data_IF_401969673172
#
_entry.id   IF_401969673172
#
_cell.length_a   1.000
_cell.length_b   1.000
_cell.length_c   1.000
_cell.angle_alpha   90.00
_cell.angle_beta   90.00
_cell.angle_gamma   90.00
#
_symmetry.space_group_name_H-M   'P 1'
#
loop_
_entity.id
_entity.type
_entity.pdbx_description
1 polymer ?
#
# COMPACT_ATOMS: atom_id res chain seq x y z
N UNK A 1 5.81 -23.48 9.72
CA UNK A 1 5.40 -22.41 9.96
C UNK A 1 4.62 -21.79 8.41
N UNK A 2 3.62 -21.64 8.34
CA UNK A 2 3.06 -20.37 7.11
C UNK A 2 3.27 -19.17 7.41
N UNK A 3 4.25 -18.48 6.74
CA UNK A 3 3.86 -17.29 6.81
C UNK A 3 3.29 -16.42 6.39
N UNK A 4 2.33 -15.49 7.69
CA UNK A 4 1.86 -14.85 7.63
C UNK A 4 1.40 -13.29 7.48
N UNK A 5 2.75 -12.91 7.17
CA UNK A 5 2.85 -11.71 6.92
C UNK A 5 3.95 -11.25 5.99
N UNK A 6 3.75 -10.17 5.13
CA UNK A 6 4.72 -9.65 4.35
C UNK A 6 5.99 -8.18 5.33
N UNK A 7 7.01 -8.48 4.84
CA UNK A 7 7.86 -7.06 5.46
C UNK A 7 7.65 -6.03 4.08
N UNK A 8 7.44 -5.14 4.25
CA UNK A 8 7.79 -3.82 3.56
C UNK A 8 8.99 -3.14 4.60
N UNK A 9 10.19 -3.13 3.52
CA UNK A 9 11.09 -2.73 3.72
C UNK A 9 11.21 -1.22 3.40
N UNK A 10 11.73 -0.26 4.13
CA UNK A 10 12.17 1.27 3.95
C UNK A 10 13.26 1.51 4.29
N UNK A 11 14.02 3.01 4.22
CA UNK A 11 15.42 3.67 3.87
C UNK A 11 15.20 3.98 5.61
N UNK A 12 14.43 3.69 6.68
CA UNK A 12 14.44 3.75 7.96
C UNK A 12 14.16 2.82 8.71
N UNK A 13 14.20 2.07 7.88
CA UNK A 13 13.80 0.21 8.94
C UNK A 13 12.37 -0.79 8.21
N UNK A 14 11.64 -1.18 8.81
CA UNK A 14 10.58 -2.10 8.23
C UNK A 14 9.76 -2.30 8.92
N UNK A 15 8.28 -2.57 8.58
CA UNK A 15 6.69 -3.27 8.85
C UNK A 15 6.76 -4.58 8.43
N UNK A 16 5.61 -5.18 9.21
CA UNK A 16 5.05 -6.36 8.74
C UNK A 16 3.37 -5.99 8.80
N UNK A 17 2.98 -6.10 7.34
CA UNK A 17 1.45 -6.29 7.33
C UNK A 17 0.66 -7.66 7.22
N UNK A 18 -0.19 -7.91 7.40
CA UNK A 18 -0.71 -9.18 7.87
C UNK A 18 -0.84 -9.51 6.08
N UNK A 19 -0.73 -11.02 5.38
CA UNK A 19 -1.11 -11.46 4.06
C UNK A 19 -2.57 -11.47 4.27
N UNK A 20 -3.66 -11.53 4.98
CA UNK A 20 -4.72 -11.41 4.74
C UNK A 20 -5.18 -10.00 4.89
N UNK A 21 -4.84 -9.02 4.96
CA UNK A 21 -5.35 -7.82 5.04
C UNK A 21 -4.82 -7.43 4.02
N UNK A 22 -3.73 -7.33 3.41
CA UNK A 22 -3.41 -7.01 2.14
C UNK A 22 -4.37 -7.23 1.17
N UNK A 23 -4.64 -8.76 0.95
CA UNK A 23 -4.88 -9.49 -0.10
C UNK A 23 -6.28 -8.95 0.32
N UNK A 24 -6.75 -8.41 1.10
CA UNK A 24 -8.53 -7.49 1.14
C UNK A 24 -8.41 -6.20 0.48
N UNK A 25 -7.33 -5.70 0.29
CA UNK A 25 -6.83 -4.60 -0.78
C UNK A 25 -6.35 -4.22 -2.00
N UNK A 26 -5.51 -5.87 -1.88
CA UNK A 26 -4.67 -5.38 -3.54
C UNK A 26 -4.99 -6.49 -4.40
N UNK A 27 -5.62 -6.66 -5.73
CA UNK A 27 -5.57 -7.86 -6.31
C UNK A 27 -4.12 -8.32 -6.69
N UNK A 28 -3.42 -7.83 -6.88
CA UNK A 28 -1.45 -8.42 -6.97
C UNK A 28 -1.70 -9.38 -6.08
N UNK A 29 -1.73 -9.37 -4.70
CA UNK A 29 -1.33 -9.64 -3.32
C UNK A 29 -2.35 -10.94 -3.94
N UNK A 30 -3.64 -11.17 -4.19
CA UNK A 30 -4.61 -11.83 -4.01
C UNK A 30 -4.21 -12.89 -4.95
N UNK A 31 -3.91 -12.47 -6.47
CA UNK A 31 -3.28 -13.49 -7.36
C UNK A 31 -2.43 -14.01 -6.80
N UNK A 32 -1.22 -13.60 -5.87
CA UNK A 32 0.01 -14.26 -5.76
C UNK A 32 -0.60 -15.22 -4.36
N UNK A 33 -1.44 -14.71 -3.32
CA UNK A 33 -2.13 -15.86 -3.08
C UNK A 33 -2.27 -17.26 -3.57
N UNK A 34 -3.45 -16.81 -4.33
CA UNK A 34 -3.87 -18.13 -5.09
C UNK A 34 -3.05 -18.80 -5.68
N UNK A 35 -1.60 -18.05 -6.36
CA UNK A 35 -0.65 -18.97 -6.98
C UNK A 35 0.47 -19.36 -5.72
N UNK A 36 0.40 -19.51 -4.62
CA UNK A 36 1.06 -19.91 -3.75
C UNK A 36 2.58 -18.92 -3.79
N UNK A 37 2.69 -17.43 -4.46
CA UNK A 37 4.06 -16.73 -4.94
C UNK A 37 4.19 -15.84 -3.78
N UNK A 38 3.10 -15.77 -2.51
CA UNK A 38 3.11 -14.46 -2.05
C UNK A 38 4.68 -14.18 -1.70
N UNK A 39 4.97 -12.93 -1.87
CA UNK A 39 6.21 -12.26 -1.63
C UNK A 39 6.69 -12.07 -0.14
N UNK A 40 7.72 -12.60 0.16
CA UNK A 40 8.43 -12.68 1.73
C UNK A 40 8.36 -11.26 2.47
N UNK A 41 8.99 -10.66 1.61
CA UNK A 41 9.24 -8.78 1.64
C UNK A 41 8.72 -8.21 0.11
N UNK A 42 8.77 -6.75 0.36
CA UNK A 42 8.65 -6.03 -0.88
C UNK A 42 9.75 -4.46 -0.30
N UNK A 43 10.64 -4.52 -1.30
CA UNK A 43 11.71 -3.66 -1.38
C UNK A 43 10.50 -1.76 -1.46
N UNK A 44 10.51 -1.06 -0.62
CA UNK A 44 10.27 0.20 -0.97
C UNK A 44 11.11 1.25 -0.60
N UNK A 45 12.13 1.18 -0.50
CA UNK A 45 13.03 2.23 0.01
C UNK A 45 13.37 3.16 -0.74
N UNK A 46 12.66 3.03 -2.31
CA UNK A 46 12.40 4.50 -3.03
C UNK A 46 11.17 5.61 -2.29
N UNK A 47 10.32 5.30 -1.65
CA UNK A 47 9.61 5.82 -1.30
C UNK A 47 9.52 6.95 -0.10
N UNK A 48 8.80 7.63 -0.10
CA UNK A 48 9.02 8.76 1.53
C UNK A 48 8.39 7.49 2.12
N UNK A 49 9.19 7.98 3.80
CA UNK A 49 8.84 7.38 4.97
C UNK A 49 7.19 7.21 5.27
N UNK A 50 6.96 8.51 5.42
CA UNK A 50 5.20 8.52 5.45
C UNK A 50 4.47 8.05 4.42
N UNK A 51 4.92 8.33 3.45
CA UNK A 51 4.00 7.39 2.64
C UNK A 51 3.41 5.53 2.54
N UNK A 52 5.14 5.11 3.21
CA UNK A 52 5.13 3.90 3.50
C UNK A 52 3.80 3.32 4.99
N UNK A 53 4.15 4.38 5.80
CA UNK A 53 3.27 4.21 6.76
C UNK A 53 1.95 4.30 6.23
N UNK A 54 1.34 5.26 5.40
CA UNK A 54 0.34 5.71 5.41
C UNK A 54 -0.56 4.38 4.55
N UNK A 55 0.48 3.67 3.60
CA UNK A 55 0.06 2.58 2.56
C UNK A 55 -0.18 1.52 3.58
N UNK A 56 1.02 1.57 4.89
CA UNK A 56 0.69 0.16 5.57
C UNK A 56 -0.50 0.46 6.40
N UNK A 57 -0.96 1.42 6.88
CA UNK A 57 -2.07 1.69 7.67
C UNK A 57 -3.20 1.24 7.31
N UNK A 58 -3.79 1.55 5.70
CA UNK A 58 -4.34 1.49 4.89
C UNK A 58 -4.55 -0.38 4.28
N UNK A 59 -3.38 -0.85 4.33
CA UNK A 59 -3.91 -2.78 4.17
C UNK A 59 -4.29 -2.79 5.56
N UNK A 60 -3.53 -2.61 6.95
CA UNK A 60 -3.92 -2.79 7.97
C UNK A 60 -5.42 -2.57 8.64
N UNK A 61 -5.61 -1.17 8.24
CA UNK A 61 -7.26 -0.55 8.90
C UNK A 61 -8.16 -0.20 7.77
N UNK A 62 -8.05 -0.37 6.78
CA UNK A 62 -8.86 -0.08 5.49
C UNK A 62 -8.52 1.84 5.35
N UNK A 63 -8.11 2.29 6.03
CA UNK A 63 -8.53 3.92 6.30
C UNK A 63 -7.18 4.67 5.81
N UNK A 64 -7.48 6.12 5.26
CA UNK A 64 -6.29 6.98 4.86
C UNK A 64 -6.41 7.90 5.74
N UNK A 65 -5.44 8.61 6.43
CA UNK A 65 -5.47 9.90 6.88
C UNK A 65 -5.69 10.73 6.25
N UNK A 66 -6.51 11.83 7.14
CA UNK A 66 -7.06 12.74 6.36
C UNK A 66 -5.51 14.17 5.56
N UNK A 67 -4.73 14.18 6.51
CA UNK A 67 -3.51 15.07 6.08
C UNK A 67 -2.44 14.50 5.11
N UNK A 68 -2.57 14.25 4.29
CA UNK A 68 -1.40 13.78 3.12
C UNK A 68 -0.35 14.43 2.18
N UNK A 69 0.70 14.48 2.02
CA UNK A 69 1.50 15.66 1.82
C UNK A 69 1.28 15.56 -0.10
N UNK A 70 1.35 16.30 -0.62
CA UNK A 70 1.42 16.22 -2.25
C UNK A 70 2.22 15.07 -2.69
N UNK A 71 3.50 14.94 -2.59
CA UNK A 71 4.47 14.51 -2.41
C UNK A 71 3.78 12.77 -2.25
N UNK A 72 3.75 12.47 -0.69
CA UNK A 72 3.03 11.18 -0.06
C UNK A 72 1.69 10.72 -1.09
N UNK A 73 1.04 11.86 -1.45
CA UNK A 73 -0.25 11.54 -2.01
C UNK A 73 0.06 10.47 -4.01
N UNK A 74 1.41 11.34 -4.33
CA UNK A 74 1.53 10.98 -6.03
C UNK A 74 2.57 9.37 -6.10
N UNK A 75 3.08 9.45 -4.72
CA UNK A 75 4.12 8.10 -4.84
C UNK A 75 2.84 6.81 -3.45
N UNK A 76 1.37 7.18 -3.29
CA UNK A 76 0.93 6.31 -3.04
C UNK A 76 -0.15 6.14 -4.04
N UNK A 77 -0.65 7.25 -5.66
CA UNK A 77 -1.14 6.49 -6.34
C UNK A 77 -0.11 5.50 -7.45
N UNK A 78 1.21 5.53 -7.13
CA UNK A 78 2.07 5.04 -7.78
C UNK A 78 1.57 3.28 -7.13
N UNK A 79 1.87 3.50 -5.74
CA UNK A 79 1.58 1.88 -5.11
C UNK A 79 -0.07 1.50 -5.40
N UNK A 80 -0.65 2.39 -5.27
CA UNK A 80 -2.18 1.86 -6.06
C UNK A 80 -2.17 1.00 -6.93
N UNK A 81 -2.08 1.70 -8.44
CA UNK A 81 -1.29 1.07 -9.29
C UNK A 81 -0.67 -0.11 -9.47
N UNK A 82 0.48 -0.36 -8.81
CA UNK A 82 1.44 -1.17 -8.85
C UNK A 82 1.33 -2.53 -8.50
N UNK A 83 -0.16 -1.82 -6.85
CA UNK A 83 -0.53 -3.33 -6.15
C UNK A 83 -2.16 -3.39 -6.92
N UNK A 84 -2.29 -3.11 -7.66
CA UNK A 84 -3.92 -3.52 -7.92
C UNK A 84 -4.81 -2.96 -7.02
N UNK A 85 -4.73 -1.98 -6.75
CA UNK A 85 -5.67 -1.36 -5.60
C UNK A 85 -6.73 -0.33 -5.56
N UNK A 86 -7.71 -1.16 -6.47
CA UNK A 86 -8.97 0.18 -7.36
C UNK A 86 -9.83 0.61 -6.44
N UNK A 87 -10.16 0.40 -5.50
CA UNK A 87 -10.86 1.13 -4.34
C UNK A 87 -10.20 2.95 -3.48
N UNK A 88 -8.86 1.96 -3.50
CA UNK A 88 -7.48 2.90 -2.76
C UNK A 88 -7.43 4.38 -3.99
N UNK A 89 -7.20 3.75 -5.01
CA UNK A 89 -6.85 4.64 -6.14
C UNK A 89 -7.97 5.75 -6.49
N UNK A 90 -9.63 5.11 -6.54
CA UNK A 90 -10.28 5.94 -6.65
C UNK A 90 -10.38 6.97 -6.16
N UNK A 91 -10.16 6.76 -4.63
CA UNK A 91 -10.51 7.55 -3.14
C UNK A 91 -9.42 8.77 -3.52
N UNK A 92 -8.57 8.13 -3.48
CA UNK A 92 -7.18 9.09 -3.70
C UNK A 92 -7.48 10.43 -5.35
N UNK A 93 -7.99 10.15 -6.76
CA UNK A 93 -8.13 10.18 -7.55
C UNK A 93 -8.94 11.62 -7.37
N UNK A 94 -9.71 11.36 -6.54
CA UNK A 94 -11.20 12.02 -6.26
C UNK A 94 -10.45 13.33 -5.36
N UNK A 95 -9.64 13.06 -4.48
CA UNK A 95 -9.11 13.73 -3.50
C UNK A 95 -8.47 14.94 -4.16
N UNK A 96 -7.40 14.26 -5.59
CA UNK A 96 -6.70 14.87 -6.46
C UNK A 96 -7.23 16.52 -6.97
N UNK A 97 -8.48 15.79 -7.72
CA UNK A 97 -9.36 16.71 -8.48
C UNK A 97 -9.66 17.95 -7.67
N UNK A 98 -10.47 17.51 -6.68
CA UNK A 98 -10.49 18.82 -5.53
C UNK A 98 -9.49 19.73 -5.25
N UNK A 99 -8.52 19.51 -5.50
CA UNK A 99 -7.03 20.03 -5.39
C UNK A 99 -6.43 20.81 -6.20
N UNK A 100 -7.18 20.83 -7.47
CA UNK A 100 -6.87 21.51 -8.96
C UNK A 100 -7.78 22.38 -9.14
N UNK A 101 -9.09 22.01 -8.80
CA UNK A 101 -10.45 23.11 -9.42
C UNK A 101 -10.41 24.38 -8.02
#
# INVERSE_FOLDING_TARGET
MFQNTIKLIYKKGHRYVKIVDFVAVSQLIKQHQVTGRVPRSIDLTDYFDSTITIFADYIEKGEVKAQISFYALAELLKLTKTFVMDDLQKRLEEVTSFLLD
#
